data_IF_216430690505
#
_entry.id   IF_216430690505
#
_cell.length_a   1.000
_cell.length_b   1.000
_cell.length_c   1.000
_cell.angle_alpha   90.00
_cell.angle_beta   90.00
_cell.angle_gamma   90.00
#
_symmetry.space_group_name_H-M   'P 1'
#
loop_
_entity.id
_entity.type
_entity.pdbx_description
1 polymer ?
#
# COMPACT_ATOMS: atom_id res chain seq x y z
N UNK A 1 4.71 -39.25 21.60
CA UNK A 1 3.51 -38.45 22.11
C UNK A 1 4.39 -36.99 21.64
N UNK A 2 4.20 -36.09 20.64
CA UNK A 2 5.01 -34.63 20.41
C UNK A 2 4.53 -33.91 21.35
N UNK A 3 4.94 -33.06 21.83
CA UNK A 3 4.07 -32.20 22.69
C UNK A 3 3.77 -30.90 21.74
N UNK A 4 3.21 -30.27 21.26
CA UNK A 4 2.79 -28.85 20.30
C UNK A 4 3.88 -28.14 20.78
N UNK A 5 4.58 -26.84 20.01
CA UNK A 5 5.34 -26.21 20.51
C UNK A 5 4.20 -25.20 20.38
N UNK A 6 4.23 -24.61 22.04
CA UNK A 6 3.31 -23.63 22.14
C UNK A 6 4.07 -22.08 21.57
N UNK A 7 2.52 -21.69 20.96
CA UNK A 7 2.81 -20.48 20.40
C UNK A 7 3.24 -19.49 21.22
N UNK A 8 4.29 -18.81 21.45
CA UNK A 8 4.70 -17.68 22.60
C UNK A 8 3.41 -17.09 22.74
N UNK A 9 3.40 -16.39 23.89
CA UNK A 9 2.17 -15.79 24.35
C UNK A 9 2.47 -13.97 24.15
N UNK A 10 3.32 -13.99 23.48
CA UNK A 10 3.74 -12.42 22.98
C UNK A 10 3.21 -12.85 21.11
N UNK A 11 2.75 -12.21 20.87
CA UNK A 11 1.82 -11.89 19.62
C UNK A 11 2.51 -10.76 19.49
N UNK A 12 3.49 -10.18 18.62
CA UNK A 12 4.21 -9.07 18.49
C UNK A 12 3.07 -8.27 17.18
N UNK A 13 2.49 -7.61 17.30
CA UNK A 13 1.71 -6.98 16.01
C UNK A 13 2.88 -6.04 15.04
N UNK A 14 3.09 -6.23 14.50
CA UNK A 14 4.15 -5.58 13.41
C UNK A 14 3.21 -4.96 12.66
N UNK A 15 3.48 -3.55 12.72
CA UNK A 15 2.67 -2.14 12.12
C UNK A 15 3.32 -1.45 11.38
N UNK A 16 3.94 -2.49 9.83
CA UNK A 16 4.70 -1.78 8.99
C UNK A 16 3.65 -0.63 7.83
N UNK A 17 4.29 1.17 8.36
CA UNK A 17 3.69 1.91 7.77
C UNK A 17 4.35 2.39 6.27
N UNK A 18 5.79 2.08 6.00
CA UNK A 18 6.76 2.59 4.72
C UNK A 18 7.81 1.65 4.90
N UNK A 19 8.23 1.16 3.71
CA UNK A 19 9.11 0.52 3.04
C UNK A 19 9.99 1.29 1.92
N UNK A 20 11.22 1.20 2.35
CA UNK A 20 11.98 1.98 1.54
C UNK A 20 13.28 0.77 0.74
N UNK A 21 13.56 1.04 -0.62
CA UNK A 21 14.78 0.05 -0.87
C UNK A 21 15.39 1.13 -1.75
N UNK A 22 16.89 1.56 -1.78
CA UNK A 22 17.22 2.43 -2.49
C UNK A 22 16.95 4.11 -2.75
N UNK A 23 16.28 4.46 -3.74
CA UNK A 23 15.14 5.66 -3.94
C UNK A 23 13.64 4.94 -4.54
N UNK A 24 13.35 3.92 -4.51
CA UNK A 24 11.80 3.22 -4.17
C UNK A 24 11.55 3.64 -2.34
N UNK A 25 10.09 3.95 -2.72
CA UNK A 25 9.52 4.25 -1.73
C UNK A 25 7.88 3.98 -1.31
N UNK A 26 7.80 2.65 -0.79
CA UNK A 26 6.16 2.07 -0.24
C UNK A 26 5.47 2.27 0.99
N UNK A 27 4.10 3.12 0.46
CA UNK A 27 3.54 3.26 1.84
C UNK A 27 2.92 2.50 1.81
N UNK A 28 2.00 1.84 2.91
CA UNK A 28 1.43 0.42 3.29
C UNK A 28 -0.02 1.96 4.10
N UNK A 29 -0.78 0.93 3.77
CA UNK A 29 -2.18 1.40 4.41
C UNK A 29 -3.17 0.30 4.11
N UNK A 30 -4.33 0.40 5.13
CA UNK A 30 -5.28 -0.02 4.83
C UNK A 30 -6.45 0.30 4.40
N UNK A 31 -6.96 1.24 3.90
CA UNK A 31 -7.48 1.93 3.37
C UNK A 31 -7.32 3.42 2.35
N UNK A 32 -7.97 4.25 1.44
CA UNK A 32 -7.53 4.70 0.52
C UNK A 32 -7.14 6.27 1.55
N UNK A 33 -7.85 6.25 2.71
CA UNK A 33 -8.19 7.30 3.24
C UNK A 33 -6.87 7.65 3.94
N UNK A 34 -6.23 6.85 5.07
CA UNK A 34 -5.32 6.51 5.33
C UNK A 34 -4.18 6.58 4.64
N UNK A 35 -4.06 6.02 3.53
CA UNK A 35 -3.10 6.39 2.26
C UNK A 35 -2.71 7.83 1.79
N UNK A 36 -4.01 8.43 1.62
CA UNK A 36 -3.94 9.62 1.47
C UNK A 36 -3.72 10.60 2.64
N UNK A 37 -3.45 10.40 3.59
CA UNK A 37 -3.25 11.08 5.07
C UNK A 37 -1.79 10.94 5.31
N UNK A 38 -1.23 9.69 4.67
CA UNK A 38 0.13 9.61 4.96
C UNK A 38 0.85 10.15 3.84
N UNK A 39 0.39 10.41 2.74
CA UNK A 39 1.27 10.52 1.62
C UNK A 39 1.14 12.06 1.73
N UNK A 40 0.23 13.13 2.18
CA UNK A 40 0.33 14.17 2.69
C UNK A 40 1.47 14.50 4.04
N UNK A 41 1.90 13.86 4.66
CA UNK A 41 2.59 13.89 5.80
C UNK A 41 4.32 13.81 5.31
N UNK A 42 3.77 12.46 4.05
CA UNK A 42 5.43 12.42 2.90
C UNK A 42 5.40 13.10 2.51
N UNK A 43 4.89 14.20 2.00
CA UNK A 43 4.72 15.20 0.98
C UNK A 43 5.75 16.65 1.71
N UNK A 44 5.24 16.41 2.75
CA UNK A 44 5.74 17.55 4.01
C UNK A 44 7.06 17.18 4.10
N UNK A 45 7.13 16.42 4.37
CA UNK A 45 8.62 15.35 4.72
C UNK A 45 9.52 15.54 3.47
N UNK A 46 9.38 15.00 2.75
CA UNK A 46 10.11 15.37 1.26
C UNK A 46 10.76 16.70 0.92
N UNK A 47 9.37 17.98 1.41
CA UNK A 47 10.04 18.83 1.23
C UNK A 47 10.86 19.60 1.93
N UNK A 48 10.36 19.62 3.51
CA UNK A 48 11.19 19.94 4.26
C UNK A 48 13.03 19.42 4.30
N UNK A 49 13.36 18.15 3.31
CA UNK A 49 14.26 17.43 3.14
C UNK A 49 15.07 17.70 1.93
N UNK A 50 14.45 18.37 1.11
CA UNK A 50 14.45 18.86 -0.57
C UNK A 50 14.85 17.49 -0.91
N UNK A 51 13.92 16.81 -0.99
CA UNK A 51 14.00 15.60 -1.69
C UNK A 51 13.12 15.29 -3.02
N UNK A 52 13.27 15.67 -4.08
CA UNK A 52 12.84 15.43 -5.31
C UNK A 52 11.83 14.14 -5.54
N UNK A 53 11.00 14.29 -5.76
CA UNK A 53 10.08 12.60 -6.08
C UNK A 53 9.79 12.65 -7.34
N UNK A 54 9.84 11.81 -7.78
CA UNK A 54 9.12 11.59 -9.67
C UNK A 54 7.57 11.05 -9.16
N UNK A 55 6.47 12.01 -8.92
CA UNK A 55 5.02 11.17 -9.09
C UNK A 55 4.77 10.50 -9.84
N UNK A 56 5.26 11.06 -11.18
CA UNK A 56 4.67 10.16 -12.49
C UNK A 56 4.82 8.51 -12.46
N UNK A 57 6.02 8.19 -11.50
CA UNK A 57 6.28 7.12 -11.64
C UNK A 57 5.54 6.01 -10.24
N UNK A 58 4.57 6.89 -9.89
CA UNK A 58 3.53 6.48 -8.54
C UNK A 58 2.92 5.44 -9.41
N UNK A 59 2.42 4.10 -8.43
CA UNK A 59 1.87 3.01 -9.06
C UNK A 59 0.56 2.95 -7.43
N UNK A 60 -0.20 2.70 -7.10
CA UNK A 60 -1.40 2.03 -6.32
C UNK A 60 -1.09 0.56 -6.87
N UNK A 61 -0.61 0.09 -5.34
CA UNK A 61 -1.12 -1.58 -5.15
C UNK A 61 -2.19 -2.00 -4.77
N UNK A 62 -3.76 -2.32 -5.16
CA UNK A 62 -4.42 -2.93 -4.62
C UNK A 62 -4.41 -4.41 -4.70
N UNK A 63 -5.22 -4.80 -3.56
CA UNK A 63 -5.94 -6.45 -3.47
C UNK A 63 -6.56 -6.37 -4.10
N UNK A 64 -6.99 -7.98 -4.87
CA UNK A 64 -8.12 -8.14 -5.79
C UNK A 64 -9.61 -8.18 -5.71
N UNK A 65 -9.73 -8.18 -3.88
CA UNK A 65 -10.98 -8.03 -3.81
C UNK A 65 -11.11 -6.41 -3.16
N UNK A 66 -10.57 -5.11 -3.09
CA UNK A 66 -10.59 -3.87 -2.74
C UNK A 66 -10.83 -3.67 -4.40
N UNK A 67 -11.15 -3.93 -5.73
CA UNK A 67 -12.10 -3.83 -6.98
C UNK A 67 -12.92 -3.91 -6.32
N UNK A 68 -13.92 -4.78 -6.41
CA UNK A 68 -15.13 -4.88 -5.69
C UNK A 68 -15.87 -3.72 -5.01
N UNK A 69 -15.16 -2.98 -3.88
CA UNK A 69 -15.42 -1.86 -3.15
C UNK A 69 -15.21 -0.86 -4.11
N UNK A 70 -14.62 -0.81 -4.71
CA UNK A 70 -14.09 0.86 -5.94
C UNK A 70 -15.06 0.47 -6.89
N UNK A 71 -15.52 -0.43 -7.78
CA UNK A 71 -16.51 -0.91 -8.83
C UNK A 71 -17.92 -1.04 -8.11
N UNK A 72 -18.99 0.76 -8.30
CA UNK A 72 -19.94 0.44 -7.34
C UNK A 72 -21.13 0.54 -8.70
N UNK A 73 -20.68 0.34 -10.34
CA UNK A 73 -21.84 -0.15 -11.07
C UNK A 73 -20.89 -0.98 -12.08
N UNK A 74 -21.53 -1.83 -12.55
CA UNK A 74 -21.15 -3.09 -13.04
C UNK A 74 -20.56 -2.78 -14.48
N UNK A 75 -20.15 -1.93 -14.86
CA UNK A 75 -19.74 -1.88 -16.08
C UNK A 75 -18.49 -0.82 -16.74
N UNK A 76 -17.59 -0.51 -15.83
CA UNK A 76 -16.24 0.35 -15.77
C UNK A 76 -15.62 -0.04 -14.83
N UNK A 77 -14.30 -0.84 -14.62
CA UNK A 77 -13.13 -1.13 -13.94
C UNK A 77 -12.11 0.32 -13.80
N UNK A 78 -12.00 0.45 -12.63
CA UNK A 78 -11.16 2.49 -12.27
C UNK A 78 -9.50 1.83 -12.37
N UNK A 79 -9.38 2.39 -13.20
CA UNK A 79 -7.77 2.29 -13.73
C UNK A 79 -7.36 2.99 -13.19
N UNK A 80 -7.64 4.56 -12.81
CA UNK A 80 -6.72 5.62 -12.06
C UNK A 80 -7.25 5.57 -10.53
N UNK A 81 -7.00 6.62 -9.77
CA UNK A 81 -7.16 7.21 -9.03
C UNK A 81 -6.48 9.09 -8.98
N UNK A 82 -7.59 9.50 -8.15
CA UNK A 82 -6.76 11.03 -8.20
C UNK A 82 -6.33 11.20 -6.77
N UNK A 83 -5.22 10.98 -6.33
CA UNK A 83 -4.84 11.45 -4.96
C UNK A 83 -4.17 12.69 -5.06
N UNK A 84 -4.05 13.47 -3.52
CA UNK A 84 -3.28 14.44 -3.49
C UNK A 84 -1.73 14.07 -3.03
N UNK A 85 -0.90 14.49 -3.62
CA UNK A 85 0.89 14.34 -3.13
C UNK A 85 1.34 15.53 -3.76
N UNK A 86 1.03 16.33 -2.99
CA UNK A 86 2.14 17.86 -3.29
C UNK A 86 1.08 18.40 -4.33
N UNK A 87 0.76 17.68 -5.25
CA UNK A 87 -0.89 18.42 -6.50
C UNK A 87 -1.11 17.18 -6.63
N UNK A 88 -2.55 17.27 -6.68
CA UNK A 88 -3.39 16.39 -7.41
C UNK A 88 -2.72 15.62 -8.87
N UNK A 89 -2.81 13.96 -8.76
CA UNK A 89 -1.97 13.45 -9.70
C UNK A 89 -2.97 12.30 -9.81
N UNK A 90 -3.45 11.88 -11.19
CA UNK A 90 -3.94 10.54 -11.81
C UNK A 90 -2.90 9.32 -11.51
N UNK A 91 -2.94 8.34 -9.89
CA UNK A 91 -2.27 7.28 -10.14
C UNK A 91 -2.99 6.31 -10.41
N UNK A 92 -2.20 5.59 -11.58
CA UNK A 92 -2.72 3.95 -11.66
C UNK A 92 -3.12 3.16 -10.55
N UNK A 93 -3.99 2.16 -10.70
CA UNK A 93 -3.68 0.87 -10.39
C UNK A 93 -3.55 -0.07 -10.54
N UNK A 94 -2.87 -0.91 -9.76
CA UNK A 94 -2.49 -2.13 -10.43
C UNK A 94 -3.18 -3.27 -9.13
N UNK A 95 -4.19 -4.29 -9.13
CA UNK A 95 -4.46 -4.91 -8.48
C UNK A 95 -4.01 -6.21 -9.19
N UNK A 96 -3.44 -6.69 -7.74
CA UNK A 96 -2.77 -8.19 -7.60
C UNK A 96 -2.96 -8.90 -6.39
N UNK A 97 -2.90 -10.39 -6.97
CA UNK A 97 -3.32 -10.84 -6.67
C UNK A 97 -2.67 -11.79 -5.08
N UNK A 98 -2.61 -12.18 -3.96
CA UNK A 98 -1.74 -12.42 -2.74
C UNK A 98 -1.71 -13.87 -3.34
N UNK A 99 -0.14 -14.24 -3.90
CA UNK A 99 0.08 -15.74 -3.74
C UNK A 99 0.66 -16.19 -2.57
N UNK A 100 -0.22 -16.96 -2.33
CA UNK A 100 -0.01 -17.83 -0.70
C UNK A 100 1.02 -18.72 -1.01
N UNK A 101 2.17 -18.09 -0.34
CA UNK A 101 2.79 -18.71 -0.59
C UNK A 101 3.16 -20.60 -0.10
N UNK A 102 3.98 -21.07 -1.71
CA UNK A 102 3.85 -22.52 -1.20
C UNK A 102 4.97 -22.87 -0.24
N UNK A 103 4.57 -23.27 1.16
CA UNK A 103 5.55 -23.77 2.20
C UNK A 103 6.20 -25.16 1.31
N UNK A 104 7.26 -24.96 0.96
CA UNK A 104 7.82 -26.75 0.58
C UNK A 104 8.23 -26.89 1.95
N UNK A 105 7.65 -28.15 2.03
CA UNK A 105 7.86 -29.24 3.19
C UNK A 105 9.22 -29.97 2.79
#
# INVERSE_FOLDING_TARGET
MFEAINESPYKESLSLKVLGYLDDTTWLAENLNQLKHNLKIADNFYQLANILINKEKTIILANRHARKKLTTDSSRSITHIEIEFGSKIKVPIRYHAYQKEKTYV
#
